data_IF_294287866640
#
_entry.id   IF_294287866640
#
_cell.length_a   1.000
_cell.length_b   1.000
_cell.length_c   1.000
_cell.angle_alpha   90.00
_cell.angle_beta   90.00
_cell.angle_gamma   90.00
#
_symmetry.space_group_name_H-M   'P 1'
#
loop_
_entity.id
_entity.type
_entity.pdbx_description
1 polymer ?
#
# COMPACT_ATOMS: atom_id res chain seq x y z
N UNK A 1 -42.95 45.60 -23.55
CA UNK A 1 -42.16 45.72 -22.24
C UNK A 1 -42.00 44.24 -22.71
N UNK A 2 -40.37 43.72 -23.09
CA UNK A 2 -40.25 41.92 -22.61
C UNK A 2 -39.79 41.76 -21.64
N UNK A 3 -40.36 40.98 -20.90
CA UNK A 3 -39.18 40.50 -19.71
C UNK A 3 -38.84 39.06 -19.90
N UNK A 4 -37.36 39.10 -19.42
CA UNK A 4 -36.61 37.86 -20.08
C UNK A 4 -36.40 37.28 -18.59
N UNK A 5 -37.35 36.53 -17.80
CA UNK A 5 -36.67 35.25 -16.77
C UNK A 5 -35.26 34.03 -17.14
N UNK A 6 -34.18 34.77 -16.49
CA UNK A 6 -33.19 34.07 -16.84
C UNK A 6 -33.43 32.96 -15.31
N UNK A 7 -34.11 31.63 -15.98
CA UNK A 7 -33.72 30.55 -15.59
C UNK A 7 -31.99 30.46 -15.35
N UNK A 8 -31.61 30.34 -13.92
CA UNK A 8 -30.32 29.73 -13.45
C UNK A 8 -30.57 28.41 -13.30
N UNK A 9 -30.28 27.66 -14.53
CA UNK A 9 -30.00 26.21 -14.23
C UNK A 9 -28.60 26.01 -13.33
N UNK A 10 -29.14 25.45 -11.99
CA UNK A 10 -28.01 24.76 -11.21
C UNK A 10 -27.89 23.42 -11.47
N UNK A 11 -26.38 23.57 -12.46
CA UNK A 11 -25.58 22.42 -12.82
C UNK A 11 -25.12 21.67 -10.99
N UNK A 12 -26.28 20.95 -10.83
CA UNK A 12 -25.68 19.95 -9.60
C UNK A 12 -24.89 18.94 -10.49
N UNK A 13 -23.52 19.59 -10.17
CA UNK A 13 -22.35 18.48 -9.86
C UNK A 13 -22.77 17.17 -9.29
N UNK A 14 -23.14 15.99 -9.69
CA UNK A 14 -23.14 14.65 -9.35
C UNK A 14 -21.49 14.41 -8.87
N UNK A 15 -20.96 14.43 -8.04
CA UNK A 15 -19.51 14.88 -7.43
C UNK A 15 -19.87 13.06 -6.71
N UNK A 16 -19.35 12.26 -7.52
CA UNK A 16 -19.13 10.68 -7.31
C UNK A 16 -18.17 10.72 -6.05
N UNK A 17 -18.06 10.98 -5.22
CA UNK A 17 -16.96 10.50 -4.25
C UNK A 17 -16.83 9.33 -3.65
N UNK A 18 -15.77 8.98 -4.62
CA UNK A 18 -15.20 7.91 -3.98
C UNK A 18 -14.65 7.94 -2.69
N UNK A 19 -16.07 7.15 -1.58
CA UNK A 19 -14.95 7.24 -0.47
C UNK A 19 -14.03 6.55 -0.27
N UNK A 20 -12.91 6.86 0.16
CA UNK A 20 -12.14 6.50 0.44
C UNK A 20 -12.13 5.65 1.74
N UNK A 21 -12.96 4.70 2.00
CA UNK A 21 -13.26 3.74 2.51
C UNK A 21 -11.65 2.94 3.26
N UNK A 22 -11.42 3.28 4.14
CA UNK A 22 -10.31 2.54 4.95
C UNK A 22 -9.44 1.15 4.04
N UNK A 23 -7.93 1.93 4.02
CA UNK A 23 -7.52 0.35 3.31
C UNK A 23 -8.10 -1.24 3.49
N UNK A 24 -8.56 -1.23 4.37
CA UNK A 24 -8.34 -2.22 5.27
C UNK A 24 -10.19 -2.57 5.63
N UNK A 25 -11.15 -3.51 4.95
CA UNK A 25 -12.16 -3.42 5.24
C UNK A 25 -12.73 -3.57 7.09
N UNK A 26 -13.40 -3.13 8.06
CA UNK A 26 -13.92 -3.51 9.42
C UNK A 26 -13.96 -4.53 9.37
N UNK A 27 -13.61 -5.51 10.21
CA UNK A 27 -13.57 -6.89 10.48
C UNK A 27 -12.61 -8.01 9.89
N UNK A 28 -11.50 -7.50 9.01
CA UNK A 28 -10.23 -8.28 8.61
C UNK A 28 -9.84 -8.93 9.63
N UNK A 29 -9.70 -9.82 9.38
CA UNK A 29 -8.73 -11.40 10.35
C UNK A 29 -7.53 -11.31 10.20
N UNK A 30 -6.41 -10.47 10.88
CA UNK A 30 -5.20 -10.92 10.40
C UNK A 30 -5.06 -12.35 11.52
N UNK A 31 -3.91 -12.72 11.04
CA UNK A 31 -2.84 -13.70 11.59
C UNK A 31 -1.92 -12.89 12.90
N UNK A 32 -1.21 -13.99 13.94
CA UNK A 32 -0.78 -13.67 14.60
C UNK A 32 0.81 -13.41 13.81
N UNK A 33 1.47 -12.66 14.27
CA UNK A 33 2.77 -12.46 13.68
C UNK A 33 3.65 -13.64 14.26
N UNK A 34 4.28 -14.84 12.94
CA UNK A 34 5.13 -15.78 14.00
C UNK A 34 6.51 -15.56 14.03
N UNK A 35 6.83 -14.48 13.81
CA UNK A 35 8.28 -14.22 12.99
C UNK A 35 8.92 -13.51 14.08
N UNK A 36 8.34 -12.56 15.08
CA UNK A 36 9.23 -12.07 15.49
C UNK A 36 8.94 -10.86 15.45
N UNK A 37 10.72 -10.13 15.83
CA UNK A 37 10.43 -8.32 15.07
C UNK A 37 11.05 -8.44 14.29
N UNK A 38 10.88 -7.51 13.48
CA UNK A 38 11.13 -7.26 11.57
C UNK A 38 12.21 -7.04 11.43
N UNK A 39 12.69 -7.46 10.70
CA UNK A 39 14.70 -7.24 10.61
C UNK A 39 14.90 -5.81 9.94
N UNK A 40 14.27 -4.89 9.39
CA UNK A 40 14.35 -3.72 8.75
C UNK A 40 12.83 -2.95 9.60
N UNK A 41 13.37 -1.58 10.20
CA UNK A 41 12.42 -0.66 10.26
C UNK A 41 11.33 -0.08 9.28
N UNK A 42 12.16 0.29 8.07
CA UNK A 42 11.70 0.23 6.62
C UNK A 42 10.91 -0.95 6.12
N UNK A 43 10.75 -2.01 6.67
CA UNK A 43 10.71 -2.89 6.18
C UNK A 43 9.18 -3.36 6.20
N UNK A 44 8.77 -4.48 4.93
CA UNK A 44 7.66 -4.85 5.13
C UNK A 44 6.90 -5.46 6.50
N UNK A 45 6.01 -6.00 7.09
CA UNK A 45 5.62 -6.54 8.29
C UNK A 45 4.53 -7.56 7.90
N UNK A 46 3.79 -7.36 7.05
CA UNK A 46 2.67 -8.19 6.39
C UNK A 46 2.42 -8.06 5.44
N UNK A 47 1.04 -8.43 4.70
CA UNK A 47 0.23 -8.04 3.34
C UNK A 47 -1.12 -8.83 4.08
N UNK A 48 -1.66 -7.50 2.88
CA UNK A 48 -3.08 -7.83 2.78
C UNK A 48 -3.66 -8.81 1.21
N UNK A 49 -4.21 -10.03 1.72
CA UNK A 49 -4.64 -10.95 1.30
C UNK A 49 -5.99 -11.22 0.74
N UNK A 50 -6.68 -11.12 -0.54
CA UNK A 50 -8.01 -11.28 -0.92
C UNK A 50 -8.71 -12.87 -1.46
N UNK A 51 -9.13 -13.31 -0.68
CA UNK A 51 -9.62 -14.97 -1.51
C UNK A 51 -11.26 -15.12 -1.29
N UNK A 52 -11.27 -14.51 -2.82
CA UNK A 52 -12.86 -14.37 -3.45
C UNK A 52 -13.62 -12.66 -2.13
N UNK A 53 -14.55 -13.27 -1.65
CA UNK A 53 -15.09 -12.08 -0.81
C UNK A 53 -14.77 -11.61 0.33
N UNK A 54 -13.79 -13.04 0.92
CA UNK A 54 -12.70 -12.67 2.21
C UNK A 54 -11.46 -12.12 2.12
N UNK A 55 -11.48 -11.06 3.23
CA UNK A 55 -10.19 -10.57 3.50
C UNK A 55 -9.37 -10.02 4.76
N UNK A 56 -8.30 -11.00 4.06
CA UNK A 56 -7.65 -11.21 5.71
C UNK A 56 -6.10 -10.72 5.27
N UNK A 57 -5.49 -10.25 6.47
CA UNK A 57 -3.66 -10.40 6.70
C UNK A 57 -2.90 -11.46 7.14
N UNK A 58 -1.79 -11.64 6.16
CA UNK A 58 -0.89 -12.44 6.80
C UNK A 58 0.34 -11.60 7.62
N UNK A 59 0.66 -11.53 9.16
CA UNK A 59 1.38 -10.84 9.65
C UNK A 59 2.62 -11.64 9.75
N UNK A 60 3.87 -11.12 9.74
CA UNK A 60 5.00 -12.26 9.68
C UNK A 60 6.26 -11.86 10.40
N UNK A 61 5.83 -10.63 10.83
CA UNK A 61 6.52 -9.89 12.14
C UNK A 61 5.95 -8.35 12.91
N UNK A 62 6.62 -8.55 13.58
CA UNK A 62 6.45 -6.98 14.79
C UNK A 62 7.09 -5.86 14.21
N UNK A 63 6.62 -4.62 14.28
CA UNK A 63 7.56 -3.76 13.86
C UNK A 63 8.04 -3.39 15.64
N UNK A 64 9.63 -3.12 15.58
CA UNK A 64 10.28 -2.78 16.79
C UNK A 64 10.16 -1.47 17.01
N UNK A 65 9.22 -0.35 16.87
CA UNK A 65 8.90 0.50 17.39
C UNK A 65 7.60 0.78 18.31
N UNK A 66 6.91 -0.27 17.77
CA UNK A 66 5.43 0.02 18.12
C UNK A 66 4.67 -1.59 18.52
N UNK A 67 5.64 -2.32 18.34
CA UNK A 67 5.60 -4.07 18.64
C UNK A 67 4.14 -4.67 18.12
N UNK A 68 4.03 -4.01 17.02
CA UNK A 68 2.67 -4.46 16.32
C UNK A 68 2.92 -4.32 14.99
N UNK A 69 1.95 -4.91 14.07
CA UNK A 69 2.49 -4.74 12.25
C UNK A 69 1.56 -3.86 12.07
N UNK A 70 1.09 -3.16 11.54
CA UNK A 70 -0.01 -1.73 11.53
C UNK A 70 -0.94 -1.85 10.15
N UNK A 71 -2.14 -1.82 10.38
CA UNK A 71 -2.97 -2.17 9.30
C UNK A 71 -4.11 -0.87 8.85
N UNK A 72 -3.19 0.00 9.36
CA UNK A 72 -4.41 1.40 8.69
C UNK A 72 -3.50 1.72 6.93
N UNK A 73 -4.61 2.31 6.65
CA UNK A 73 -3.54 3.17 4.98
C UNK A 73 -2.36 3.83 5.33
N UNK A 74 -2.27 4.20 6.46
CA UNK A 74 -0.93 5.24 6.15
C UNK A 74 0.36 3.95 6.04
N UNK A 75 -0.06 2.83 5.73
CA UNK A 75 1.20 1.37 6.18
C UNK A 75 0.61 0.52 4.65
N UNK A 76 -0.11 0.78 4.52
CA UNK A 76 -0.77 -0.21 2.92
C UNK A 76 0.34 0.21 1.62
N UNK A 77 1.31 -0.07 1.26
CA UNK A 77 1.76 0.13 0.38
C UNK A 77 1.62 -0.82 -0.74
N UNK A 78 0.49 -0.36 -1.67
CA UNK A 78 -0.03 -0.79 -3.32
C UNK A 78 1.26 -1.11 -4.03
N UNK A 79 1.49 -2.13 -4.44
CA UNK A 79 2.31 -3.10 -5.41
C UNK A 79 1.87 -3.73 -6.75
N UNK A 80 1.50 -3.11 -7.95
CA UNK A 80 0.66 -4.14 -8.76
C UNK A 80 -0.91 -4.59 -7.85
N UNK A 81 -1.02 -5.91 -7.70
CA UNK A 81 -2.15 -6.49 -7.17
C UNK A 81 -2.03 -6.88 -5.91
N UNK A 82 -1.23 -6.47 -5.41
CA UNK A 82 -1.02 -6.84 -3.97
C UNK A 82 -0.61 -5.45 -3.05
N UNK A 83 -1.39 -5.80 -1.54
CA UNK A 83 -0.89 -4.24 -1.00
C UNK A 83 -0.09 -5.23 0.09
N UNK A 84 1.32 -4.49 0.43
CA UNK A 84 2.08 -4.83 1.93
C UNK A 84 1.52 -3.59 2.48
N UNK A 85 1.96 -4.34 4.35
CA UNK A 85 2.22 -3.53 5.20
C UNK A 85 3.10 -3.17 5.84
N UNK A 86 3.81 -1.99 6.07
CA UNK A 86 4.84 -1.48 6.22
C UNK A 86 5.26 -0.98 7.55
N UNK A 87 6.15 -0.82 8.11
CA UNK A 87 6.32 -0.86 9.20
C UNK A 87 6.27 0.81 9.56
N UNK A 88 7.24 1.57 8.87
CA UNK A 88 6.89 2.94 8.34
C UNK A 88 5.14 3.40 8.02
N UNK A 89 4.89 4.40 8.12
CA UNK A 89 4.45 5.31 6.71
C UNK A 89 4.55 5.21 5.95
N UNK A 90 4.00 4.98 4.38
CA UNK A 90 4.35 5.35 3.22
C UNK A 90 4.86 6.63 3.38
N UNK A 91 4.32 7.81 3.87
CA UNK A 91 4.34 9.40 3.58
C UNK A 91 6.01 9.71 4.16
N UNK A 92 6.36 8.55 5.19
CA UNK A 92 7.67 8.67 5.86
C UNK A 92 9.03 8.24 4.35
N UNK A 93 8.33 7.25 3.68
CA UNK A 93 9.56 6.67 2.82
C UNK A 93 9.26 7.37 1.68
N UNK A 94 10.74 7.94 1.05
CA UNK A 94 11.01 8.64 -0.27
C UNK A 94 10.64 8.53 -1.62
N UNK A 95 10.28 9.30 -2.11
CA UNK A 95 9.98 8.72 -3.75
C UNK A 95 11.78 8.41 -4.16
N UNK A 96 11.37 6.88 -5.21
CA UNK A 96 12.29 6.30 -6.01
C UNK A 96 12.49 7.30 -7.10
N UNK A 97 13.75 7.41 -7.70
CA UNK A 97 14.16 7.58 -9.33
C UNK A 97 14.08 6.59 -9.95
N UNK A 98 13.77 7.01 -11.60
CA UNK A 98 13.46 6.14 -12.61
C UNK A 98 14.48 4.94 -12.80
N UNK A 99 13.65 3.55 -12.48
CA UNK A 99 14.68 2.43 -12.58
C UNK A 99 15.63 2.51 -11.37
N UNK A 100 14.95 2.71 -10.00
CA UNK A 100 15.81 2.45 -8.90
C UNK A 100 14.83 1.00 -8.18
N UNK A 101 15.62 0.73 -7.58
CA UNK A 101 14.83 -0.65 -6.87
C UNK A 101 14.01 0.01 -5.55
N UNK A 102 12.51 -0.01 -5.63
CA UNK A 102 11.68 0.37 -4.93
C UNK A 102 12.01 -0.50 -3.70
N UNK A 103 11.41 -2.01 -4.31
CA UNK A 103 10.74 -2.93 -2.70
C UNK A 103 12.04 -4.31 -3.38
N UNK A 104 13.20 -4.80 -2.14
CA UNK A 104 14.01 -5.68 -2.21
C UNK A 104 14.20 -6.90 -1.65
N UNK A 105 13.57 -8.22 -1.93
CA UNK A 105 13.15 -9.07 -0.98
C UNK A 105 14.83 -9.96 -1.18
N UNK A 106 15.35 -9.47 0.13
CA UNK A 106 16.88 -10.14 0.74
C UNK A 106 16.51 -11.56 0.86
N UNK A 107 17.07 -12.69 -0.05
CA UNK A 107 16.34 -14.15 0.01
C UNK A 107 14.79 -14.36 0.16
N UNK A 108 14.91 -15.72 0.02
CA UNK A 108 13.50 -16.65 -0.30
C UNK A 108 12.56 -16.04 0.46
N UNK A 109 12.34 -15.43 1.64
CA UNK A 109 11.40 -14.07 2.64
C UNK A 109 10.43 -13.42 2.08
N UNK A 110 9.42 -13.56 3.09
CA UNK A 110 8.50 -12.70 2.48
C UNK A 110 8.35 -11.25 3.33
N UNK A 111 9.27 -11.34 4.11
CA UNK A 111 9.75 -9.76 4.51
C UNK A 111 10.67 -9.16 3.28
N UNK A 112 9.65 -7.70 2.79
CA UNK A 112 10.90 -6.72 2.05
C UNK A 112 11.68 -5.71 2.88
N UNK A 113 12.39 -5.25 2.16
CA UNK A 113 13.18 -3.76 2.73
C UNK A 113 12.30 -2.41 1.41
N UNK A 114 11.67 -2.07 1.99
CA UNK A 114 11.23 -0.93 1.14
C UNK A 114 12.16 0.49 1.63
N UNK A 115 13.09 0.61 0.25
CA UNK A 115 13.68 1.39 -0.15
C UNK A 115 13.49 2.79 -0.44
N UNK A 116 12.10 2.78 -1.25
CA UNK A 116 11.63 4.10 -1.37
C UNK A 116 10.11 3.44 -2.15
N UNK A 117 9.36 4.27 -2.24
CA UNK A 117 8.01 4.45 -2.72
C UNK A 117 7.44 4.70 -4.79
N UNK A 118 7.58 4.49 -5.52
CA UNK A 118 7.00 5.11 -7.03
C UNK A 118 6.27 5.64 -6.74
N UNK A 119 7.15 7.00 -7.20
CA UNK A 119 6.03 8.38 -7.17
C UNK A 119 4.93 8.30 -8.31
N UNK A 120 3.17 8.99 -7.90
CA UNK A 120 2.20 8.43 -8.20
C UNK A 120 1.96 8.89 -10.67
N UNK A 121 1.61 7.88 -10.29
CA UNK A 121 1.42 7.64 -12.34
C UNK A 121 2.51 6.87 -12.76
N UNK A 122 3.43 6.39 -11.10
CA UNK A 122 4.63 5.37 -11.79
C UNK A 122 3.99 4.02 -11.32
N UNK A 123 4.72 2.66 -12.29
CA UNK A 123 4.44 1.29 -11.72
C UNK A 123 5.68 0.65 -11.26
N UNK A 124 4.99 0.15 -10.07
CA UNK A 124 6.17 -1.26 -9.88
C UNK A 124 5.93 -2.33 -10.66
N UNK A 125 7.62 -2.32 -11.14
CA UNK A 125 7.45 -3.64 -12.56
C UNK A 125 8.61 -4.39 -11.23
N UNK A 126 7.87 -5.84 -11.62
CA UNK A 126 8.36 -6.81 -10.58
C UNK A 126 9.72 -7.84 -11.30
N UNK A 127 11.13 -7.36 -11.15
CA UNK A 127 12.18 -7.28 -11.69
C UNK A 127 12.81 -8.98 -11.47
N UNK A 128 13.62 -9.92 -12.11
CA UNK A 128 14.13 -10.94 -11.46
C UNK A 128 15.65 -10.84 -11.45
N UNK A 129 16.52 -10.42 -10.75
CA UNK A 129 18.03 -11.00 -10.78
C UNK A 129 18.95 -11.20 -9.75
N UNK A 130 19.62 -12.25 -10.38
CA UNK A 130 20.51 -13.10 -9.70
C UNK A 130 19.33 -13.73 -8.52
N UNK A 131 18.44 -15.04 -9.23
CA UNK A 131 17.05 -15.76 -8.43
C UNK A 131 16.54 -14.47 -7.55
N UNK A 132 16.99 -13.76 -6.93
CA UNK A 132 15.63 -12.78 -6.39
C UNK A 132 14.88 -11.98 -7.03
N UNK A 133 13.27 -11.38 -6.34
CA UNK A 133 12.53 -10.81 -6.85
C UNK A 133 12.35 -9.58 -6.08
N UNK A 134 13.02 -8.61 -6.97
CA UNK A 134 12.46 -7.45 -6.50
C UNK A 134 11.76 -6.35 -7.30
N UNK A 135 11.26 -5.17 -6.87
CA UNK A 135 10.31 -4.45 -7.49
C UNK A 135 10.84 -3.01 -8.03
N UNK A 136 11.07 -2.38 -9.32
CA UNK A 136 11.60 -0.99 -9.35
C UNK A 136 10.40 0.05 -10.22
N UNK A 137 10.71 0.97 -10.32
CA UNK A 137 9.38 2.11 -10.65
C UNK A 137 9.77 2.43 -11.88
N UNK A 138 9.28 2.60 -12.79
CA UNK A 138 8.85 2.32 -14.20
C UNK A 138 7.77 3.36 -14.29
#
# INVERSE_FOLDING_TARGET
MKSAVFMMALSMSISIVFTMESAIAPGTHCTKPDKGTCPFTNGTCGEYNRLGPFTYCDHYCTCEVTNICPTDKDHALEVETRIFLTCQPISKIRECDTGEVSLDFRRLGIIGEVKCICSHGRKYVQVQQDGKVHYECS
#
